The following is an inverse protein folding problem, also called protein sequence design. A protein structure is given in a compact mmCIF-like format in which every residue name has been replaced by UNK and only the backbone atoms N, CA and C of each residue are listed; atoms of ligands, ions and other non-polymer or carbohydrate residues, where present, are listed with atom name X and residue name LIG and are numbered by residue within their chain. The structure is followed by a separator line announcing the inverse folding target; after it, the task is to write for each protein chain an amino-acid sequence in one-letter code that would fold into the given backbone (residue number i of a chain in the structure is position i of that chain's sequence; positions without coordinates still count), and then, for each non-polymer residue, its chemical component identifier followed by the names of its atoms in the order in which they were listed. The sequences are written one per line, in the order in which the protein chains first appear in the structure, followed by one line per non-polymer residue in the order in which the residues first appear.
data_IF_043604111086
#
_entry.id   IF_043604111086
#
_cell.length_a   1.000
_cell.length_b   1.000
_cell.length_c   1.000
_cell.angle_alpha   90.00
_cell.angle_beta   90.00
_cell.angle_gamma   90.00
#
_symmetry.space_group_name_H-M   'P 1'
#
loop_
_entity.id
_entity.type
_entity.pdbx_description
1 polymer ?
#
# COMPACT_ATOMS: atom_id res chain seq x y z
N UNK A 1 30.51 2.96 39.00
CA UNK A 1 29.12 3.05 38.59
C UNK A 1 28.57 3.70 37.40
N UNK A 2 28.82 3.10 36.27
CA UNK A 2 28.34 3.46 34.97
C UNK A 2 27.75 2.16 34.40
N UNK A 3 26.75 2.71 33.64
CA UNK A 3 26.27 2.17 32.34
C UNK A 3 25.98 0.65 32.16
N UNK A 4 25.20 -0.24 32.46
CA UNK A 4 24.11 -1.36 31.89
C UNK A 4 23.23 -0.65 31.43
N UNK A 5 21.92 0.21 30.75
CA UNK A 5 21.29 0.35 30.12
C UNK A 5 21.28 0.59 28.74
N UNK A 6 22.30 0.10 27.67
CA UNK A 6 22.38 0.02 26.62
C UNK A 6 21.72 -1.47 25.84
N UNK A 7 21.43 -2.36 26.97
CA UNK A 7 21.10 -3.79 26.52
C UNK A 7 19.85 -3.91 26.54
N UNK A 8 18.95 -3.10 27.14
CA UNK A 8 17.49 -3.21 26.98
C UNK A 8 16.91 -2.70 25.49
N UNK A 9 17.60 -1.46 25.04
CA UNK A 9 17.22 -1.30 23.48
C UNK A 9 17.16 -2.72 22.18
N UNK A 10 17.84 -3.28 22.58
CA UNK A 10 17.93 -4.31 21.34
C UNK A 10 16.70 -5.42 21.28
N UNK A 11 16.42 -5.41 22.76
CA UNK A 11 14.80 -6.50 22.75
C UNK A 11 13.53 -5.64 22.71
N UNK A 12 14.15 -4.80 22.75
CA UNK A 12 12.35 -3.77 22.34
C UNK A 12 12.29 -3.58 20.66
N UNK A 13 13.62 -3.29 19.96
CA UNK A 13 13.74 -3.18 18.25
C UNK A 13 13.35 -4.69 17.85
N UNK A 14 13.63 -5.72 18.33
CA UNK A 14 13.45 -7.11 17.96
C UNK A 14 12.08 -7.85 18.10
N UNK A 15 11.23 -7.21 19.76
CA UNK A 15 10.03 -7.45 19.53
C UNK A 15 9.17 -6.42 18.75
N UNK A 16 9.19 -5.48 17.96
CA UNK A 16 9.42 -4.40 16.87
C UNK A 16 9.18 -4.95 15.64
N UNK A 17 10.18 -5.54 15.50
CA UNK A 17 10.74 -6.21 13.80
C UNK A 17 10.12 -7.63 13.89
N UNK A 18 10.21 -8.25 14.99
CA UNK A 18 9.44 -9.34 14.73
C UNK A 18 7.41 -9.27 14.89
N UNK A 19 7.14 -8.36 15.28
CA UNK A 19 5.53 -7.88 15.22
C UNK A 19 5.37 -7.55 13.21
N UNK A 20 6.07 -6.83 13.35
CA UNK A 20 6.07 -5.69 11.61
C UNK A 20 6.20 -7.42 10.99
N UNK A 21 7.33 -8.23 11.46
CA UNK A 21 7.37 -8.83 9.86
C UNK A 21 6.13 -9.71 10.14
N UNK A 22 5.49 -10.63 11.37
CA UNK A 22 4.00 -11.47 11.52
C UNK A 22 2.78 -10.82 11.03
N UNK A 23 3.00 -9.60 10.51
CA UNK A 23 1.93 -8.48 10.62
C UNK A 23 2.01 -8.56 8.66
N UNK A 24 2.93 -8.56 8.44
CA UNK A 24 3.54 -8.82 6.91
C UNK A 24 2.81 -10.12 6.07
N UNK A 25 3.45 -11.36 7.08
CA UNK A 25 3.12 -12.22 6.87
C UNK A 25 1.46 -12.79 6.69
N UNK A 26 0.74 -11.80 7.59
CA UNK A 26 -0.59 -12.07 6.78
C UNK A 26 -1.23 -11.52 5.87
N UNK A 27 -0.57 -10.31 5.20
CA UNK A 27 -1.24 -9.86 3.65
C UNK A 27 -0.59 -10.96 2.91
N UNK A 28 0.12 -11.52 2.85
CA UNK A 28 0.32 -12.28 1.97
C UNK A 28 -0.36 -13.55 1.85
N UNK A 29 -1.43 -13.59 2.96
CA UNK A 29 -2.41 -14.61 2.92
C UNK A 29 -3.69 -14.32 2.35
N UNK A 30 -3.79 -13.25 2.21
CA UNK A 30 -5.32 -12.49 1.28
C UNK A 30 -5.20 -12.77 -0.07
N UNK A 31 -5.75 -13.64 -0.76
CA UNK A 31 -5.54 -13.74 -1.98
C UNK A 31 -6.04 -12.77 -3.43
N UNK A 32 -5.27 -12.57 -4.23
CA UNK A 32 -5.37 -11.77 -5.11
C UNK A 32 -7.31 -11.77 -5.81
N UNK A 33 -7.81 -10.54 -6.03
CA UNK A 33 -8.88 -10.65 -6.53
C UNK A 33 -9.13 -11.42 -8.07
N UNK A 34 -9.78 -12.55 -8.18
CA UNK A 34 -10.08 -13.18 -9.30
C UNK A 34 -10.82 -12.40 -10.33
N UNK A 35 -10.34 -11.55 -11.58
CA UNK A 35 -11.40 -11.55 -12.77
C UNK A 35 -11.71 -11.95 -12.99
N UNK A 36 -13.07 -11.62 -13.79
CA UNK A 36 -14.64 -12.01 -14.08
C UNK A 36 -14.29 -12.43 -15.71
N UNK A 37 -15.01 -12.51 -16.79
CA UNK A 37 -15.21 -13.46 -17.60
C UNK A 37 -14.54 -11.99 -18.50
N UNK A 38 -14.88 -10.99 -17.94
CA UNK A 38 -14.27 -9.87 -18.92
C UNK A 38 -13.09 -9.24 -18.76
N UNK A 39 -12.41 -9.95 -17.68
CA UNK A 39 -11.42 -9.37 -17.31
C UNK A 39 -11.46 -8.02 -16.08
N UNK A 40 -12.57 -8.10 -15.43
CA UNK A 40 -12.66 -7.04 -14.26
C UNK A 40 -13.01 -8.06 -12.78
N UNK A 41 -12.15 -6.90 -11.94
CA UNK A 41 -11.83 -7.44 -10.86
C UNK A 41 -13.68 -6.45 -9.93
N UNK A 42 -13.82 -6.59 -9.11
CA UNK A 42 -15.00 -6.28 -8.10
C UNK A 42 -14.49 -6.51 -6.60
N UNK A 43 -14.61 -4.81 -5.80
CA UNK A 43 -13.74 -5.02 -4.78
C UNK A 43 -14.06 -3.40 -4.39
N UNK A 44 -14.32 -3.62 -2.51
CA UNK A 44 -14.05 -2.38 -2.06
C UNK A 44 -13.17 -1.48 -2.42
N UNK A 45 -13.35 0.08 -2.02
CA UNK A 45 -12.21 1.04 -2.24
C UNK A 45 -12.39 1.49 -1.10
N UNK A 46 -10.97 1.91 -1.09
CA UNK A 46 -10.04 2.42 0.20
C UNK A 46 -9.83 3.91 -0.48
N UNK A 47 -10.54 4.79 -0.50
CA UNK A 47 -10.09 6.26 -0.40
C UNK A 47 -8.69 6.73 0.09
N UNK A 48 -7.58 6.90 -0.30
CA UNK A 48 -6.58 7.66 -0.09
C UNK A 48 -6.54 9.10 -0.02
N UNK A 49 -5.97 10.20 1.08
CA UNK A 49 -6.10 11.54 0.64
C UNK A 49 -4.76 11.71 0.02
N UNK A 50 -3.56 11.73 0.16
CA UNK A 50 -2.35 12.32 0.05
C UNK A 50 -1.45 10.90 0.14
N UNK A 51 -1.90 10.10 -0.08
CA UNK A 51 -0.55 9.01 -0.05
C UNK A 51 -1.16 8.07 -1.51
N UNK A 52 0.10 7.77 -2.45
CA UNK A 52 0.42 6.76 -3.20
C UNK A 52 0.32 5.50 -3.30
N UNK A 53 -0.36 3.78 -3.04
CA UNK A 53 0.27 2.94 -2.85
C UNK A 53 0.93 2.70 -4.22
N UNK A 54 1.88 2.11 -4.41
CA UNK A 54 2.56 1.29 -5.52
C UNK A 54 2.29 -0.22 -5.01
N UNK A 55 2.38 -1.11 -6.17
CA UNK A 55 2.66 -2.27 -6.59
C UNK A 55 4.05 -3.00 -5.60
N UNK A 56 3.68 -3.69 -4.80
CA UNK A 56 4.96 -4.83 -3.87
C UNK A 56 5.60 -3.62 -2.53
N UNK A 57 5.06 -2.34 -2.98
CA UNK A 57 4.61 -1.36 -1.81
C UNK A 57 3.74 -1.70 -0.09
N UNK A 58 4.68 -1.91 1.11
CA UNK A 58 3.94 -2.07 1.91
C UNK A 58 4.31 -0.70 2.83
N UNK A 59 2.91 0.01 2.98
CA UNK A 59 2.92 1.33 3.96
C UNK A 59 1.51 1.20 5.21
N UNK A 60 1.64 1.91 6.20
CA UNK A 60 0.56 2.26 7.15
C UNK A 60 -0.43 2.92 6.44
N UNK A 61 -1.84 2.53 6.71
CA UNK A 61 -2.89 3.27 5.87
C UNK A 61 -3.70 4.22 7.07
N UNK A 62 -4.04 5.42 7.36
CA UNK A 62 -4.84 6.03 8.68
C UNK A 62 -6.35 5.42 7.65
N UNK A 63 -7.01 5.28 8.39
CA UNK A 63 -8.24 4.94 8.58
C UNK A 63 -9.28 6.00 9.60
N UNK A 64 -10.06 7.28 9.21
CA UNK A 64 -10.42 8.21 10.02
C UNK A 64 -12.09 8.09 9.50
N UNK A 65 -12.27 7.51 8.68
CA UNK A 65 -13.58 7.52 7.90
C UNK A 65 -14.89 6.53 8.08
N UNK A 66 -15.97 6.39 8.57
CA UNK A 66 -16.80 5.13 9.20
C UNK A 66 -16.71 4.30 7.94
N UNK A 67 -17.25 4.90 6.91
CA UNK A 67 -17.52 4.08 5.47
C UNK A 67 -16.53 3.76 4.96
N UNK A 68 -14.72 3.66 5.64
CA UNK A 68 -14.08 3.44 4.95
C UNK A 68 -13.64 1.90 5.86
N UNK A 69 -13.72 2.16 6.84
CA UNK A 69 -13.51 1.65 8.42
C UNK A 69 -14.36 0.34 8.19
N UNK A 70 -15.66 0.56 7.69
CA UNK A 70 -16.47 -0.89 6.89
C UNK A 70 -16.27 -1.10 5.70
N UNK A 71 -15.51 -1.14 5.11
CA UNK A 71 -15.29 -1.63 4.07
C UNK A 71 -13.62 -2.49 3.77
N UNK A 72 -13.05 -2.01 5.11
CA UNK A 72 -11.62 -2.99 5.30
C UNK A 72 -12.42 -3.98 6.15
N UNK A 73 -13.21 -3.58 7.09
CA UNK A 73 -13.67 -4.97 7.68
C UNK A 73 -14.87 -5.90 7.09
N UNK A 74 -15.25 -5.28 5.89
CA UNK A 74 -15.96 -6.44 4.75
C UNK A 74 -14.50 -7.34 3.94
N UNK A 75 -14.07 -6.84 3.94
CA UNK A 75 -12.80 -7.30 3.36
C UNK A 75 -11.63 -8.19 3.79
N UNK A 76 -12.08 -7.92 5.14
CA UNK A 76 -11.48 -8.89 6.11
C UNK A 76 -12.49 -10.19 6.38
N UNK A 77 -13.70 -9.70 6.69
CA UNK A 77 -14.56 -10.95 6.66
C UNK A 77 -14.50 -12.16 5.50
N UNK A 78 -14.15 -11.52 4.35
CA UNK A 78 -14.69 -12.13 2.98
C UNK A 78 -13.05 -12.71 2.71
N UNK A 79 -12.03 -12.27 3.43
CA UNK A 79 -10.37 -12.79 3.14
C UNK A 79 -10.45 -12.28 1.51
N UNK A 80 -10.73 -10.39 1.40
CA UNK A 80 -10.41 -10.60 -0.15
C UNK A 80 -9.81 -9.08 -0.15
N UNK A 81 -9.49 -8.81 -1.39
CA UNK A 81 -8.90 -7.34 -1.65
C UNK A 81 -9.53 -6.48 -1.65
N UNK A 82 -8.68 -4.95 -1.56
CA UNK A 82 -9.12 -3.83 -2.03
C UNK A 82 -8.90 -3.22 -2.89
N UNK A 83 -9.38 -1.78 -3.23
CA UNK A 83 -8.83 -1.33 -3.99
C UNK A 83 -8.58 0.57 -3.65
N UNK A 84 -7.37 0.72 -3.81
CA UNK A 84 -6.57 2.07 -3.28
C UNK A 84 -6.98 3.09 -4.24
N UNK A 85 -7.87 4.01 -3.99
CA UNK A 85 -7.99 5.20 -4.94
C UNK A 85 -7.48 6.30 -4.14
N UNK A 86 -6.88 7.20 -5.21
CA UNK A 86 -6.31 8.50 -4.39
C UNK A 86 -6.67 9.68 -4.76
N UNK A 87 -7.19 10.75 -4.00
CA UNK A 87 -8.38 11.45 -4.21
C UNK A 87 -7.56 12.90 -5.06
N UNK A 88 -8.07 13.40 -6.10
CA UNK A 88 -7.65 15.15 -6.45
C UNK A 88 -7.53 15.69 -5.89
N UNK A 89 -8.40 15.65 -4.89
CA UNK A 89 -8.23 17.05 -3.76
C UNK A 89 -7.90 16.14 -2.54
N UNK A 90 -7.16 15.67 -1.61
CA UNK A 90 -6.57 15.66 -0.20
C UNK A 90 -8.01 16.54 0.93
N UNK A 91 -8.12 17.52 0.30
CA UNK A 91 -8.87 18.31 1.49
C UNK A 91 -10.29 18.27 1.36
N UNK A 92 -10.61 17.36 0.32
CA UNK A 92 -12.51 16.91 -0.05
C UNK A 92 -12.35 16.08 1.08
N UNK A 93 -13.56 15.94 1.89
CA UNK A 93 -14.19 15.06 2.93
C UNK A 93 -14.87 14.12 2.45
N UNK A 94 -15.29 14.82 1.49
CA UNK A 94 -16.54 13.95 0.69
C UNK A 94 -16.75 13.64 -0.45
N UNK A 95 -15.15 13.42 -1.63
CA UNK A 95 -15.04 13.96 -3.16
C UNK A 95 -16.23 13.12 -3.52
N UNK A 96 -16.53 13.50 -4.81
CA UNK A 96 -17.65 12.93 -5.90
C UNK A 96 -16.80 11.88 -6.60
N UNK A 97 -17.36 11.04 -7.25
CA UNK A 97 -16.61 9.98 -7.44
C UNK A 97 -15.80 10.51 -8.82
N UNK A 98 -15.91 11.27 -9.49
CA UNK A 98 -14.35 11.80 -10.50
C UNK A 98 -13.68 12.53 -9.83
N UNK A 99 -13.51 12.93 -8.54
CA UNK A 99 -12.93 13.62 -7.87
C UNK A 99 -11.55 12.75 -7.56
N UNK A 100 -11.74 11.07 -7.61
CA UNK A 100 -10.48 10.14 -7.60
C UNK A 100 -9.86 10.00 -9.08
N UNK A 101 -8.65 9.46 -8.75
CA UNK A 101 -7.75 8.98 -9.86
C UNK A 101 -8.19 7.90 -10.94
N UNK A 102 -8.13 7.80 -11.96
CA UNK A 102 -8.64 6.50 -12.66
C UNK A 102 -7.91 5.22 -12.52
N UNK A 103 -6.37 5.61 -11.73
CA UNK A 103 -5.64 4.30 -11.98
C UNK A 103 -5.44 4.22 -10.37
N UNK A 104 -5.87 3.34 -10.07
CA UNK A 104 -5.44 2.94 -8.44
C UNK A 104 -4.89 1.51 -8.79
N UNK A 105 -4.62 1.03 -6.93
CA UNK A 105 -3.60 -0.32 -7.07
C UNK A 105 -4.81 -1.06 -6.10
N UNK A 106 -5.14 -2.69 -6.41
CA UNK A 106 -5.12 -3.53 -5.89
C UNK A 106 -4.46 -3.75 -4.27
N UNK A 107 -5.20 -3.69 -2.89
CA UNK A 107 -4.23 -4.26 -2.11
C UNK A 107 -4.69 -5.14 -1.23
N UNK A 108 -4.23 -5.64 -0.39
CA UNK A 108 -4.19 -6.34 0.76
C UNK A 108 -4.10 -5.86 1.88
N UNK A 109 -4.97 -5.68 3.20
CA UNK A 109 -5.16 -4.63 4.36
C UNK A 109 -5.21 -5.86 5.78
N UNK A 110 -3.98 -5.55 6.44
CA UNK A 110 -3.65 -6.03 7.47
C UNK A 110 -4.77 -6.07 8.14
N UNK A 111 -4.76 -6.40 9.73
CA UNK A 111 -5.53 -6.17 10.90
C UNK A 111 -5.60 -4.65 10.90
N UNK A 112 -6.98 -3.75 11.22
CA UNK A 112 -6.91 -2.79 12.10
C UNK A 112 -6.22 -2.75 13.43
N UNK A 113 -5.80 -1.64 13.45
CA UNK A 113 -5.25 -1.33 14.86
C UNK A 113 -5.81 -0.20 15.33
N UNK A 114 -6.16 -0.10 16.45
CA UNK A 114 -6.84 1.37 17.14
C UNK A 114 -5.62 2.08 17.65
N UNK A 115 -5.36 3.68 17.69
CA UNK A 115 -4.76 4.42 18.10
C UNK A 115 -5.18 5.16 19.33
N UNK A 116 -4.10 5.67 20.28
CA UNK A 116 -4.66 6.34 20.97
C UNK A 116 -5.41 7.59 20.98
N UNK A 117 -5.28 8.16 19.44
CA UNK A 117 -5.89 9.26 19.11
C UNK A 117 -7.54 8.62 18.68
N UNK A 118 -7.57 8.24 18.85
CA UNK A 118 -9.04 7.27 18.59
C UNK A 118 -9.13 7.07 17.14
N UNK A 119 -8.31 7.24 16.22
CA UNK A 119 -8.22 6.96 15.18
C UNK A 119 -7.90 5.16 14.80
N UNK A 120 -7.94 4.85 13.43
CA UNK A 120 -7.36 3.48 13.24
C UNK A 120 -6.34 3.57 12.47
N UNK A 121 -5.35 2.46 12.64
CA UNK A 121 -4.57 2.27 11.43
C UNK A 121 -4.32 1.05 10.79
N UNK A 122 -3.91 0.49 9.29
CA UNK A 122 -3.92 -0.76 9.22
C UNK A 122 -2.30 -0.88 8.39
N UNK A 123 -2.07 -1.84 7.78
CA UNK A 123 -0.52 -2.18 7.25
C UNK A 123 -1.58 -2.43 5.72
N UNK A 124 -0.80 -1.72 4.99
CA UNK A 124 -1.69 -2.32 3.26
C UNK A 124 -0.51 -2.71 2.51
N UNK A 125 -0.65 -3.82 1.81
CA UNK A 125 0.23 -3.66 0.57
C UNK A 125 0.10 -3.96 -0.91
N UNK A 126 0.32 -3.30 -1.43
CA UNK A 126 0.58 -2.80 -3.05
C UNK A 126 0.62 -4.27 -3.59
N UNK A 127 -0.13 -4.70 -4.47
CA UNK A 127 -0.87 -6.01 -5.08
C UNK A 127 -0.14 -5.60 -7.01
N UNK A 128 -1.16 -4.66 -7.51
CA UNK A 128 -1.18 -4.54 -9.09
C UNK A 128 -2.16 -3.61 -9.41
N UNK A 129 -1.72 -2.35 -10.44
CA UNK A 129 -2.35 -1.73 -10.95
C UNK A 129 -3.80 -1.59 -11.74
N UNK A 130 -4.29 -0.91 -11.16
CA UNK A 130 -5.68 -1.63 -11.39
C UNK A 130 -6.61 -0.27 -12.40
N UNK A 131 -6.90 0.02 -12.99
CA UNK A 131 -7.62 1.28 -14.36
C UNK A 131 -9.05 0.82 -13.63
N UNK A 132 -10.13 1.95 -13.27
CA UNK A 132 -11.14 1.89 -12.81
C UNK A 132 -12.14 2.04 -14.03
N UNK A 133 -13.45 1.04 -13.36
CA UNK A 133 -14.06 1.00 -14.96
C UNK A 133 -15.43 1.90 -14.40
N UNK A 134 -15.90 1.08 -13.36
CA UNK A 134 -17.26 2.02 -12.88
C UNK A 134 -17.30 2.12 -11.31
N UNK A 135 -17.98 2.48 -10.91
CA UNK A 135 -18.71 2.25 -9.62
C UNK A 135 -19.97 1.52 -9.43
N UNK A 136 -20.09 0.51 -8.61
CA UNK A 136 -21.28 -0.11 -8.57
C UNK A 136 -22.21 -0.02 -6.93
N UNK A 137 -21.39 0.57 -6.21
CA UNK A 137 -22.18 1.03 -5.19
C UNK A 137 -21.40 2.13 -4.25
N UNK A 138 -22.35 2.82 -3.59
CA UNK A 138 -21.61 3.74 -3.15
C UNK A 138 -21.70 3.55 -1.52
N UNK A 139 -23.11 3.03 -0.95
CA UNK A 139 -23.46 2.87 0.29
C UNK A 139 -23.62 1.41 1.07
N UNK A 140 -23.31 1.24 1.71
CA UNK A 140 -22.61 1.48 3.28
C UNK A 140 -21.61 2.06 2.75
N UNK A 141 -20.43 2.05 1.82
CA UNK A 141 -19.12 2.38 1.05
C UNK A 141 -18.98 1.55 -0.31
N UNK A 142 -17.92 2.08 -0.80
CA UNK A 142 -18.11 2.49 -2.00
C UNK A 142 -17.26 0.76 -2.37
N UNK A 143 -17.81 0.46 -3.36
CA UNK A 143 -17.39 -0.78 -4.73
C UNK A 143 -16.98 -0.07 -5.84
N UNK A 144 -15.73 -1.19 -6.11
CA UNK A 144 -15.98 -0.82 -7.70
C UNK A 144 -15.85 -2.02 -8.45
N UNK A 145 -15.52 -1.91 -9.52
CA UNK A 145 -15.14 -2.73 -10.69
C UNK A 145 -14.34 -1.77 -11.59
N UNK A 146 -13.13 -2.69 -11.81
CA UNK A 146 -11.55 -2.23 -12.03
C UNK A 146 -11.02 -3.39 -13.08
N UNK A 147 -9.90 -2.77 -14.21
CA UNK A 147 -9.12 -4.42 -14.85
C UNK A 147 -7.91 -4.03 -14.56
N UNK A 148 -7.28 -5.12 -14.05
CA UNK A 148 -5.81 -5.11 -13.09
C UNK A 148 -5.16 -5.04 -14.79
N UNK A 149 -4.13 -3.51 -14.75
CA UNK A 149 -2.68 -3.36 -15.51
C UNK A 149 -1.86 -4.38 -15.50
N UNK A 150 -1.50 -5.26 -16.80
CA UNK A 150 -0.44 -6.55 -16.43
C UNK A 150 0.51 -5.58 -17.09
N UNK A 151 1.57 -5.84 -16.49
CA UNK A 151 3.33 -5.33 -17.12
C UNK A 151 3.66 -5.99 -17.50
N UNK A 152 3.88 -5.77 -18.77
CA UNK A 152 5.19 -6.22 -19.64
C UNK A 152 6.14 -7.00 -18.91
N UNK A 153 6.96 -7.96 -18.50
CA UNK A 153 7.60 -9.06 -17.46
C UNK A 153 9.21 -8.78 -18.67
N UNK A 154 8.83 -8.48 -19.74
CA UNK A 154 10.02 -8.51 -20.96
C UNK A 154 11.31 -7.46 -20.73
N UNK A 155 12.03 -7.58 -19.74
CA UNK A 155 13.15 -6.61 -19.61
C UNK A 155 14.10 -6.92 -21.41
N UNK A 156 14.07 -5.73 -21.95
CA UNK A 156 15.00 -5.64 -23.21
C UNK A 156 16.81 -5.13 -22.24
N UNK A 157 17.65 -5.35 -23.51
CA UNK A 157 18.95 -4.71 -22.88
C UNK A 157 18.59 -3.44 -22.83
N UNK A 158 18.20 -2.58 -23.60
CA UNK A 158 17.69 -0.95 -23.01
C UNK A 158 17.05 -0.51 -21.91
N UNK A 159 16.25 -1.66 -21.91
CA UNK A 159 15.56 -1.21 -20.56
C UNK A 159 16.20 -1.60 -19.45
N UNK A 160 16.88 -2.14 -19.48
CA UNK A 160 18.57 -2.98 -18.12
C UNK A 160 19.16 -1.84 -18.28
N UNK A 161 19.86 -1.52 -19.03
CA UNK A 161 20.89 -0.48 -19.18
C UNK A 161 20.12 0.59 -18.52
N UNK A 162 18.96 1.10 -18.68
CA UNK A 162 17.93 2.39 -18.09
C UNK A 162 18.07 2.22 -16.58
N UNK A 163 17.31 1.12 -15.91
CA UNK A 163 17.48 0.30 -14.73
C UNK A 163 19.20 0.82 -14.14
N UNK A 164 19.81 0.04 -14.65
CA UNK A 164 21.25 0.34 -14.15
C UNK A 164 21.50 1.74 -13.83
N UNK A 165 21.21 2.88 -14.79
CA UNK A 165 21.58 4.17 -14.98
C UNK A 165 20.92 4.98 -14.08
N UNK A 166 19.80 4.02 -13.65
CA UNK A 166 18.91 5.17 -13.16
C UNK A 166 19.68 4.48 -11.33
N UNK A 167 19.46 3.34 -10.79
CA UNK A 167 20.09 2.82 -10.07
C UNK A 167 21.25 3.82 -9.54
N UNK A 168 22.14 3.82 -10.51
CA UNK A 168 24.00 4.77 -10.44
C UNK A 168 23.51 5.88 -9.87
N UNK A 169 22.01 6.69 -10.55
CA UNK A 169 21.91 7.75 -9.92
C UNK A 169 21.55 7.97 -9.07
N UNK A 170 20.32 7.05 -8.44
CA UNK A 170 20.11 7.07 -7.01
C UNK A 170 20.86 6.97 -6.29
N UNK A 171 22.12 5.92 -5.99
CA UNK A 171 23.14 6.09 -5.42
C UNK A 171 24.16 6.99 -4.73
N UNK A 172 24.37 7.82 -6.23
CA UNK A 172 24.63 9.10 -6.07
C UNK A 172 24.18 10.27 -5.21
N UNK A 173 22.94 10.09 -5.56
CA UNK A 173 21.68 11.06 -4.66
C UNK A 173 21.57 10.61 -3.03
N UNK A 174 21.58 9.02 -2.81
CA UNK A 174 21.58 8.65 -1.54
C UNK A 174 23.01 9.19 -0.64
N UNK A 175 24.08 9.03 -1.47
CA UNK A 175 26.04 9.54 -0.90
C UNK A 175 25.98 11.39 -0.91
N UNK A 176 25.04 12.14 -1.20
CA UNK A 176 25.18 13.48 -1.21
C UNK A 176 23.84 14.14 -0.42
N UNK A 177 22.70 13.07 -0.75
CA UNK A 177 21.96 13.62 0.67
C UNK A 177 22.16 12.97 1.48
N UNK A 178 22.33 13.87 3.32
CA UNK A 178 22.90 13.23 4.56
C UNK A 178 21.18 13.15 5.52
N UNK A 179 19.93 13.11 4.72
CA UNK A 179 18.97 13.15 5.08
C UNK A 179 17.97 11.48 4.45
N UNK A 180 18.69 10.96 3.82
CA UNK A 180 18.89 9.67 3.03
C UNK A 180 19.52 8.96 3.85
N UNK A 181 18.91 7.52 4.30
CA UNK A 181 19.82 6.46 4.73
C UNK A 181 20.17 5.59 3.80
N UNK A 182 21.39 5.16 4.57
CA UNK A 182 22.41 4.08 2.90
C UNK A 182 21.36 2.86 2.61
N UNK A 183 21.14 2.75 3.73
CA UNK A 183 19.54 1.64 2.99
C UNK A 183 18.65 1.70 1.84
N UNK A 184 18.25 2.76 1.80
CA UNK A 184 17.23 3.38 0.97
C UNK A 184 17.84 2.91 -0.77
N UNK A 185 19.36 2.89 -0.58
CA UNK A 185 19.83 2.19 -1.90
C UNK A 185 19.59 0.78 -2.10
N UNK A 186 19.52 0.03 -0.92
CA UNK A 186 19.74 -1.19 -0.93
C UNK A 186 18.24 -1.82 -1.59
N UNK A 187 17.40 -1.61 -0.67
CA UNK A 187 15.75 -1.29 -0.70
C UNK A 187 15.68 -1.16 -2.07
N UNK A 188 16.22 -0.12 -3.42
CA UNK A 188 16.09 -0.08 -4.64
C UNK A 188 16.55 -1.37 -5.44
N UNK A 189 17.49 -1.80 -4.90
CA UNK A 189 18.47 -2.62 -5.27
C UNK A 189 17.45 -4.15 -5.71
N UNK A 190 16.67 -4.04 -4.53
CA UNK A 190 15.69 -5.72 -4.37
C UNK A 190 14.15 -5.37 -5.48
N UNK A 191 13.79 -4.10 -6.08
CA UNK A 191 13.29 -3.97 -7.01
C UNK A 191 13.44 -4.48 -8.38
#
# INVERSE_FOLDING_TARGET
MRDKDWYLRDDEEDEFGEAVHRRTEELYSVPDAQPDADGIIECPVLPLRDLVIYPHMVAPVFVGRETTLLAIEEAQLENRTLIALTQRNPDDDNPPLEGFLPIGVEIAVGRLLSMPDGSSSALAQGRRRVELVEYVQREPFLIARARPIYEPTRVNRETEATMRTALEMFQKCVQLDRSLPEEAYLYALNI
#
